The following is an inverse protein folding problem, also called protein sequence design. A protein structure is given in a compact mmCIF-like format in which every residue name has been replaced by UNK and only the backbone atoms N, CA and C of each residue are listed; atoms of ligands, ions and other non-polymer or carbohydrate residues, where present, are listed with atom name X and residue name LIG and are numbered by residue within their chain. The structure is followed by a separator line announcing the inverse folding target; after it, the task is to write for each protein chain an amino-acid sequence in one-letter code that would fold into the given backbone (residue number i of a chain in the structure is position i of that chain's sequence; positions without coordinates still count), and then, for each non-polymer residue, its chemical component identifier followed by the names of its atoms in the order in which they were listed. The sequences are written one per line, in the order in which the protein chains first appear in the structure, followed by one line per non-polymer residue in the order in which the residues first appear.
data_IF_089172495057
#
_entry.id   IF_089172495057
#
_cell.length_a   1.000
_cell.length_b   1.000
_cell.length_c   1.000
_cell.angle_alpha   90.00
_cell.angle_beta   90.00
_cell.angle_gamma   90.00
#
_symmetry.space_group_name_H-M   'P 1'
#
loop_
_entity.id
_entity.type
_entity.pdbx_description
1 polymer ?
#
# COMPACT_ATOMS: atom_id res chain seq x y z
N UNK A 1 -7.55 -3.19 25.69
CA UNK A 1 -8.30 -4.15 26.62
C UNK A 1 -8.57 -5.59 25.64
N UNK A 2 -8.18 -6.82 26.38
CA UNK A 2 -8.40 -7.92 26.36
C UNK A 2 -9.46 -8.16 25.55
N UNK A 3 -9.54 -8.94 24.22
CA UNK A 3 -10.30 -10.02 24.04
C UNK A 3 -9.96 -11.19 23.50
N UNK A 4 -9.45 -12.28 24.44
CA UNK A 4 -9.54 -14.21 24.29
C UNK A 4 -10.44 -14.32 23.47
N UNK A 5 -10.72 -15.45 22.44
CA UNK A 5 -11.52 -16.52 22.28
C UNK A 5 -12.70 -16.68 22.24
N UNK A 6 -13.39 -16.76 21.05
CA UNK A 6 -14.56 -17.50 20.83
C UNK A 6 -14.96 -18.25 19.23
N UNK A 7 -14.02 -19.48 18.95
CA UNK A 7 -14.04 -19.58 17.55
C UNK A 7 -14.73 -21.37 17.40
N UNK A 8 -15.72 -21.80 17.99
CA UNK A 8 -16.52 -23.08 17.90
C UNK A 8 -17.01 -23.29 16.38
N UNK A 9 -16.61 -24.47 15.35
CA UNK A 9 -16.53 -24.40 13.80
C UNK A 9 -18.11 -24.35 13.48
N UNK A 10 -18.27 -23.53 12.76
CA UNK A 10 -19.87 -23.43 11.94
C UNK A 10 -19.93 -24.52 10.57
N UNK A 11 -20.76 -25.60 10.50
CA UNK A 11 -20.54 -26.53 9.56
C UNK A 11 -20.98 -25.84 7.94
N UNK A 12 -19.87 -26.51 7.08
CA UNK A 12 -20.10 -26.26 5.72
C UNK A 12 -21.34 -27.28 5.63
N UNK A 13 -22.06 -26.08 4.24
CA UNK A 13 -23.18 -26.41 3.89
C UNK A 13 -22.94 -27.05 2.30
N UNK A 14 -22.84 -27.89 1.97
CA UNK A 14 -22.39 -28.36 0.28
C UNK A 14 -23.48 -27.68 -0.56
N UNK A 15 -23.49 -27.65 -1.19
CA UNK A 15 -24.02 -27.99 -2.57
C UNK A 15 -25.31 -27.88 -3.22
N UNK A 16 -25.27 -26.79 -4.56
CA UNK A 16 -25.44 -27.57 -5.75
C UNK A 16 -25.41 -26.96 -6.80
N UNK A 17 -24.32 -27.82 -7.67
CA UNK A 17 -23.89 -27.54 -8.87
C UNK A 17 -24.83 -27.66 -9.86
N UNK A 18 -24.49 -26.80 -11.08
CA UNK A 18 -25.78 -26.84 -11.87
C UNK A 18 -24.66 -26.83 -13.25
N UNK A 19 -24.39 -27.53 -14.27
CA UNK A 19 -24.09 -27.68 -15.26
C UNK A 19 -24.71 -27.95 -16.62
N UNK A 20 -24.52 -26.93 -17.61
CA UNK A 20 -24.98 -27.48 -19.04
C UNK A 20 -24.39 -26.40 -19.84
N UNK A 21 -23.85 -25.97 -20.61
CA UNK A 21 -23.19 -26.92 -21.84
C UNK A 21 -23.91 -26.30 -23.44
N UNK A 22 -22.65 -26.16 -23.78
CA UNK A 22 -21.73 -25.98 -25.10
C UNK A 22 -23.42 -25.33 -26.52
N UNK A 23 -22.83 -24.47 -27.65
CA UNK A 23 -22.07 -25.43 -28.86
C UNK A 23 -21.73 -23.73 -29.49
N UNK A 24 -21.28 -23.66 -30.19
CA UNK A 24 -19.69 -23.86 -31.08
C UNK A 24 -20.00 -23.57 -32.68
N UNK A 25 -19.26 -23.03 -33.04
CA UNK A 25 -19.41 -22.58 -34.97
C UNK A 25 -18.66 -20.79 -35.18
N UNK A 26 -17.12 -21.12 -35.63
CA UNK A 26 -16.88 -21.39 -37.17
C UNK A 26 -16.88 -19.86 -37.52
N UNK A 27 -15.58 -19.37 -38.03
CA UNK A 27 -14.89 -19.57 -39.47
C UNK A 27 -13.42 -18.46 -39.52
N UNK A 28 -12.50 -19.48 -39.81
CA UNK A 28 -11.15 -18.86 -40.84
C UNK A 28 -10.66 -17.37 -41.39
N UNK A 29 -9.77 -16.78 -41.42
CA UNK A 29 -8.57 -17.16 -42.48
C UNK A 29 -7.83 -16.04 -42.40
N UNK A 30 -6.55 -15.80 -42.45
CA UNK A 30 -5.23 -16.68 -43.11
C UNK A 30 -3.60 -16.46 -43.28
N UNK A 31 -2.96 -17.37 -43.70
CA UNK A 31 -1.40 -17.21 -43.38
C UNK A 31 -1.37 -16.36 -45.03
N UNK A 32 0.22 -15.75 -45.07
CA UNK A 32 1.13 -16.73 -45.52
C UNK A 32 2.67 -15.43 -45.66
N UNK A 33 3.39 -15.79 -45.21
CA UNK A 33 4.73 -14.68 -45.22
C UNK A 33 5.71 -15.07 -46.55
N UNK A 34 6.56 -13.96 -46.86
CA UNK A 34 7.46 -13.64 -48.26
C UNK A 34 8.70 -13.00 -47.70
N UNK A 35 9.78 -12.87 -47.86
CA UNK A 35 10.44 -14.03 -48.29
C UNK A 35 12.09 -13.09 -48.52
N UNK A 36 13.16 -14.03 -48.01
CA UNK A 36 14.53 -13.38 -47.84
C UNK A 36 15.04 -13.67 -49.25
N UNK A 37 15.77 -11.96 -49.43
CA UNK A 37 16.97 -12.20 -50.80
C UNK A 37 18.57 -12.06 -49.89
N UNK A 38 19.19 -12.52 -50.28
CA UNK A 38 20.71 -12.62 -50.55
C UNK A 38 21.04 -12.59 -51.39
N UNK A 39 22.44 -11.23 -51.78
CA UNK A 39 22.77 -11.39 -52.90
C UNK A 39 24.15 -10.15 -52.67
N UNK A 40 25.88 -10.99 -52.56
CA UNK A 40 26.76 -10.22 -52.38
C UNK A 40 27.04 -10.01 -53.70
N UNK A 41 27.84 -8.90 -53.80
CA UNK A 41 29.56 -8.34 -53.85
C UNK A 41 30.08 -7.77 -53.78
N UNK A 42 30.86 -6.80 -53.14
CA UNK A 42 32.49 -6.27 -53.66
C UNK A 42 32.55 -5.15 -52.68
N UNK A 43 33.42 -4.34 -52.49
CA UNK A 43 34.07 -3.44 -51.88
C UNK A 43 34.54 -2.22 -52.99
N UNK A 44 34.95 -1.03 -52.84
CA UNK A 44 35.89 -0.46 -52.54
C UNK A 44 36.42 0.13 -51.26
N UNK A 45 37.63 0.36 -50.99
CA UNK A 45 37.96 1.26 -49.85
C UNK A 45 37.31 2.57 -49.93
N UNK A 46 37.02 2.88 -48.32
CA UNK A 46 37.17 4.53 -47.96
C UNK A 46 37.77 4.14 -46.45
N UNK A 47 38.56 4.36 -46.17
CA UNK A 47 39.41 5.20 -44.91
C UNK A 47 39.32 6.14 -44.26
N UNK A 48 38.19 6.27 -43.00
CA UNK A 48 38.42 7.31 -42.21
C UNK A 48 36.64 6.97 -41.07
N UNK A 49 36.46 6.65 -40.12
CA UNK A 49 37.63 8.01 -39.20
C UNK A 49 36.81 7.25 -37.75
N UNK A 50 37.76 7.17 -36.61
CA UNK A 50 37.42 6.59 -35.60
C UNK A 50 36.26 7.66 -34.86
N UNK A 51 35.02 6.92 -34.76
CA UNK A 51 34.16 7.49 -33.99
C UNK A 51 34.27 7.08 -32.80
N UNK A 52 34.73 8.53 -32.35
CA UNK A 52 34.87 8.56 -30.30
C UNK A 52 33.27 7.66 -30.10
N UNK A 53 33.49 6.46 -29.34
CA UNK A 53 32.17 5.87 -28.24
C UNK A 53 31.88 7.37 -27.85
N UNK A 54 30.11 7.38 -28.04
CA UNK A 54 29.41 8.06 -27.15
C UNK A 54 29.42 7.01 -26.10
N UNK A 55 29.51 8.55 -24.79
CA UNK A 55 29.34 8.16 -23.71
C UNK A 55 28.55 7.56 -23.68
N UNK A 56 28.08 6.27 -23.38
CA UNK A 56 26.65 5.34 -23.03
C UNK A 56 25.87 6.63 -21.31
N UNK A 57 24.23 6.61 -22.27
CA UNK A 57 23.79 7.12 -20.83
C UNK A 57 24.18 6.84 -19.74
N UNK A 58 24.34 7.68 -18.75
CA UNK A 58 24.93 7.82 -17.39
C UNK A 58 23.79 6.99 -16.78
N UNK A 59 24.11 5.74 -15.97
CA UNK A 59 23.24 5.28 -15.10
C UNK A 59 22.78 6.47 -14.39
N UNK A 60 21.92 6.80 -13.51
CA UNK A 60 21.28 7.33 -12.49
C UNK A 60 22.42 7.21 -11.14
N UNK A 61 22.60 8.13 -10.66
CA UNK A 61 23.85 8.10 -9.37
C UNK A 61 23.35 6.86 -8.63
N UNK A 62 23.91 6.34 -8.15
CA UNK A 62 23.78 5.14 -6.90
C UNK A 62 22.98 5.75 -6.24
N UNK A 63 21.79 4.91 -5.30
CA UNK A 63 21.49 5.94 -4.05
C UNK A 63 22.82 6.01 -2.92
N UNK A 64 22.99 7.33 -2.36
CA UNK A 64 23.80 7.72 -1.77
C UNK A 64 23.90 6.90 -0.29
N UNK A 65 23.95 5.51 -0.25
CA UNK A 65 23.96 4.90 0.77
C UNK A 65 25.40 5.13 1.71
N UNK A 66 24.93 5.56 3.07
CA UNK A 66 26.05 5.45 4.08
C UNK A 66 26.44 4.47 4.57
N UNK A 67 25.82 2.99 5.38
CA UNK A 67 25.81 1.83 5.28
C UNK A 67 24.66 0.98 5.41
N UNK A 68 24.93 -0.24 5.43
CA UNK A 68 23.57 -1.55 5.54
C UNK A 68 23.87 -2.31 7.15
N UNK A 69 23.22 -2.51 7.69
CA UNK A 69 22.93 -3.40 8.31
C UNK A 69 22.48 -4.51 8.37
N UNK A 70 22.44 -5.89 8.91
CA UNK A 70 21.82 -7.02 8.91
C UNK A 70 21.49 -7.29 10.30
N UNK A 71 20.66 -7.91 10.43
CA UNK A 71 19.88 -8.33 12.15
C UNK A 71 18.68 -9.29 11.57
N UNK A 72 18.51 -10.52 12.61
CA UNK A 72 18.01 -11.42 12.60
C UNK A 72 17.36 -11.61 13.81
N UNK A 73 15.96 -12.60 13.30
CA UNK A 73 15.32 -12.79 15.02
C UNK A 73 14.28 -13.46 15.22
N UNK A 74 13.60 -13.70 16.23
CA UNK A 74 12.32 -13.90 16.15
C UNK A 74 11.55 -13.25 16.88
N UNK A 75 9.97 -13.89 16.64
CA UNK A 75 8.99 -12.44 16.70
C UNK A 75 8.36 -12.65 18.31
N UNK A 76 7.67 -12.03 18.50
CA UNK A 76 7.54 -10.47 18.58
C UNK A 76 8.81 -9.51 19.00
N UNK A 77 8.93 -8.49 18.64
CA UNK A 77 9.92 -7.73 19.08
C UNK A 77 9.50 -6.49 19.04
N UNK A 78 7.73 -6.33 20.54
CA UNK A 78 7.29 -5.42 20.08
C UNK A 78 7.63 -4.65 21.87
N UNK A 79 8.41 -4.86 22.55
CA UNK A 79 8.70 -4.77 23.78
C UNK A 79 10.36 -4.17 24.16
N UNK A 80 11.08 -5.12 23.61
CA UNK A 80 12.56 -4.85 23.55
C UNK A 80 13.14 -4.21 22.50
N UNK A 81 12.16 -4.08 21.43
CA UNK A 81 12.71 -3.72 20.54
C UNK A 81 13.84 -4.02 19.37
N UNK A 82 14.01 -3.11 18.65
CA UNK A 82 15.54 -3.87 17.50
C UNK A 82 16.29 -3.11 17.85
N UNK A 83 17.78 -3.08 18.03
CA UNK A 83 18.54 -1.97 18.04
C UNK A 83 19.06 -1.61 16.53
N UNK A 84 19.14 -0.83 16.07
CA UNK A 84 20.11 -0.06 15.11
C UNK A 84 20.82 0.77 14.85
N UNK A 85 22.27 0.21 14.43
CA UNK A 85 23.37 1.70 14.39
C UNK A 85 23.34 2.50 13.26
N UNK A 86 22.49 2.96 13.43
CA UNK A 86 22.09 4.80 12.61
C UNK A 86 23.25 5.40 12.30
N UNK A 87 24.04 5.61 11.70
CA UNK A 87 25.23 6.28 11.37
C UNK A 87 25.03 7.55 11.17
N UNK A 88 25.72 8.83 11.68
CA UNK A 88 26.12 10.03 10.99
C UNK A 88 25.72 10.57 9.93
N UNK A 89 24.51 11.28 9.64
CA UNK A 89 23.93 12.35 8.43
C UNK A 89 23.03 11.00 7.65
N UNK A 90 22.41 10.30 8.21
CA UNK A 90 20.95 9.37 7.99
C UNK A 90 20.00 10.01 7.35
N UNK A 91 19.53 10.31 6.53
CA UNK A 91 18.21 11.14 6.35
C UNK A 91 17.21 10.30 5.58
N UNK A 92 17.43 9.11 5.17
CA UNK A 92 16.34 7.51 5.19
C UNK A 92 16.56 6.51 5.66
N UNK A 93 15.86 5.96 6.33
CA UNK A 93 16.04 4.01 6.51
C UNK A 93 15.50 3.36 5.70
N UNK A 94 16.25 2.18 5.01
CA UNK A 94 15.26 1.28 3.92
C UNK A 94 15.47 -0.51 4.92
N UNK A 95 14.12 -0.80 4.81
CA UNK A 95 14.63 -1.93 5.56
C UNK A 95 13.55 -3.07 4.35
N UNK A 96 14.35 -3.99 4.21
CA UNK A 96 13.81 -5.19 3.51
C UNK A 96 13.50 -6.25 4.53
N UNK A 97 12.74 -6.46 4.56
CA UNK A 97 12.19 -7.46 5.71
C UNK A 97 11.92 -8.82 5.04
N UNK A 98 12.10 -10.08 5.65
CA UNK A 98 12.02 -11.21 5.13
C UNK A 98 11.98 -12.20 6.03
N UNK A 99 10.60 -12.64 5.96
CA UNK A 99 10.17 -13.46 7.07
C UNK A 99 8.86 -14.46 6.31
N UNK A 100 8.28 -15.59 6.87
CA UNK A 100 7.44 -16.86 6.03
C UNK A 100 6.13 -16.07 5.70
N UNK A 101 6.28 -16.11 4.10
CA UNK A 101 5.06 -15.64 3.28
C UNK A 101 3.49 -16.21 3.98
N UNK A 102 3.69 -16.88 4.94
CA UNK A 102 2.25 -16.98 6.11
C UNK A 102 2.36 -16.44 6.38
N UNK A 103 2.89 -15.31 6.88
CA UNK A 103 2.66 -14.19 8.09
C UNK A 103 2.76 -12.68 7.96
N UNK A 104 2.56 -11.96 8.65
CA UNK A 104 1.93 -10.63 8.37
C UNK A 104 2.82 -10.22 9.69
N UNK A 105 3.18 -8.75 9.15
CA UNK A 105 3.99 -7.38 10.39
C UNK A 105 3.53 -6.53 10.27
N UNK A 106 3.94 -6.31 11.18
CA UNK A 106 3.59 -4.32 11.76
C UNK A 106 5.09 -3.85 12.08
N UNK A 107 5.63 -2.96 12.16
CA UNK A 107 7.22 -2.13 11.40
C UNK A 107 7.21 -0.97 12.20
N UNK A 108 7.54 -0.65 13.11
CA UNK A 108 7.84 1.25 13.30
C UNK A 108 9.03 1.67 13.51
N UNK A 109 9.72 2.57 13.40
CA UNK A 109 10.87 3.29 13.58
C UNK A 109 10.94 4.29 14.33
N UNK A 110 11.26 4.11 15.69
CA UNK A 110 11.10 4.52 16.80
C UNK A 110 9.76 4.94 17.43
N UNK A 111 9.19 6.08 17.99
CA UNK A 111 7.67 6.15 18.18
C UNK A 111 6.99 6.72 17.25
N UNK A 112 6.15 6.22 16.03
CA UNK A 112 5.71 6.93 15.35
C UNK A 112 5.15 7.83 15.55
N UNK A 113 3.62 7.34 16.60
CA UNK A 113 2.85 8.71 16.95
C UNK A 113 3.56 9.99 17.26
N UNK A 114 4.80 9.77 18.10
CA UNK A 114 5.26 10.91 18.36
C UNK A 114 6.20 11.65 17.09
N UNK A 115 6.73 10.94 15.83
CA UNK A 115 6.98 11.69 15.04
C UNK A 115 6.27 11.35 13.93
N UNK A 116 5.46 11.74 14.39
CA UNK A 116 4.20 11.94 12.84
C UNK A 116 4.13 10.98 12.14
N UNK A 117 5.18 9.68 12.00
CA UNK A 117 5.32 8.43 10.89
C UNK A 117 4.52 7.40 10.82
N UNK A 118 3.97 6.57 10.26
CA UNK A 118 3.13 5.50 9.90
C UNK A 118 3.61 4.31 10.16
N UNK A 119 2.97 3.36 11.32
CA UNK A 119 3.62 1.84 11.09
C UNK A 119 3.46 1.95 9.72
N UNK A 120 4.57 0.87 9.45
CA UNK A 120 4.20 -0.19 8.21
C UNK A 120 3.83 -1.79 8.56
N UNK A 121 2.85 -2.08 8.07
CA UNK A 121 1.92 -2.94 7.70
C UNK A 121 2.01 -4.03 6.40
N UNK A 122 1.76 -5.09 6.67
CA UNK A 122 1.79 -6.27 5.46
C UNK A 122 1.97 -7.69 5.42
N UNK A 123 1.83 -8.05 4.58
CA UNK A 123 2.26 -9.46 4.23
C UNK A 123 4.07 -10.10 4.52
N UNK A 124 4.37 -10.82 4.98
CA UNK A 124 5.51 -11.18 4.61
C UNK A 124 5.91 -11.13 2.97
N UNK A 125 6.28 -10.64 2.40
CA UNK A 125 6.51 -10.66 0.76
C UNK A 125 8.04 -10.09 0.50
N UNK A 126 8.52 -11.45 -0.54
CA UNK A 126 10.19 -10.67 -0.44
C UNK A 126 10.19 -9.70 -1.47
N UNK A 127 9.32 -8.86 -1.72
CA UNK A 127 8.95 -8.08 -2.50
C UNK A 127 8.85 -6.53 -2.01
N UNK A 128 8.58 -6.28 -1.03
CA UNK A 128 8.80 -5.02 -0.06
C UNK A 128 9.67 -4.52 0.65
N UNK A 129 9.98 -3.60 -0.06
CA UNK A 129 10.81 -2.42 0.63
C UNK A 129 10.41 -0.83 1.75
N UNK A 130 10.45 -1.67 3.32
CA UNK A 130 9.77 -0.31 4.24
C UNK A 130 10.75 0.78 4.11
N UNK A 131 10.56 1.78 3.99
CA UNK A 131 11.21 2.85 4.01
C UNK A 131 10.60 4.07 5.01
N UNK A 132 11.71 4.69 5.65
CA UNK A 132 11.05 6.07 6.03
C UNK A 132 11.70 6.94 6.73
N UNK A 133 11.65 8.56 6.91
CA UNK A 133 12.37 9.90 6.97
C UNK A 133 12.91 9.43 8.11
N UNK A 134 14.32 10.21 8.31
CA UNK A 134 15.12 10.11 9.20
C UNK A 134 15.30 11.46 9.84
N UNK A 135 14.51 11.72 10.81
CA UNK A 135 14.52 13.16 11.49
C UNK A 135 15.09 13.52 12.55
N UNK A 136 15.60 14.34 13.42
CA UNK A 136 16.53 15.00 14.38
C UNK A 136 15.55 13.85 15.56
N UNK A 137 14.38 13.61 15.71
CA UNK A 137 13.65 13.12 17.04
C UNK A 137 13.72 11.58 16.71
N UNK A 138 13.94 10.95 15.55
CA UNK A 138 14.11 9.57 15.47
C UNK A 138 15.04 9.11 15.96
N UNK A 139 14.76 7.30 16.83
CA UNK A 139 15.48 6.85 17.46
C UNK A 139 15.68 5.55 16.99
N UNK A 140 17.17 5.42 17.11
CA UNK A 140 17.60 3.96 16.79
C UNK A 140 16.75 2.63 17.11
N UNK A 141 15.50 1.98 17.09
CA UNK A 141 14.74 1.51 17.24
C UNK A 141 13.80 0.72 16.54
N UNK A 142 13.73 -0.64 15.80
CA UNK A 142 12.60 -0.80 15.01
C UNK A 142 11.56 -1.76 15.89
N UNK A 143 10.38 -1.31 16.26
CA UNK A 143 9.51 -2.14 16.98
C UNK A 143 8.93 -2.92 15.70
N UNK A 144 8.76 -4.44 15.85
CA UNK A 144 7.85 -5.18 15.29
C UNK A 144 7.23 -5.81 16.04
N UNK A 145 6.24 -6.40 15.27
CA UNK A 145 4.95 -7.39 15.65
C UNK A 145 4.64 -8.45 14.17
N UNK A 146 4.40 -9.42 14.93
CA UNK A 146 4.27 -10.74 14.18
C UNK A 146 4.05 -11.59 15.03
N UNK A 147 3.69 -12.58 14.11
CA UNK A 147 3.67 -14.25 15.21
C UNK A 147 4.59 -14.45 16.44
N UNK A 148 4.41 -15.08 17.31
CA UNK A 148 5.15 -15.61 18.11
C UNK A 148 6.30 -16.67 17.57
N UNK A 149 7.15 -17.22 17.82
CA UNK A 149 8.23 -17.79 16.76
C UNK A 149 8.57 -17.35 15.40
N UNK A 150 7.87 -16.72 14.73
CA UNK A 150 8.30 -16.23 13.24
C UNK A 150 9.26 -15.64 13.48
N UNK A 151 10.17 -16.62 12.47
CA UNK A 151 11.51 -15.98 12.01
C UNK A 151 11.82 -14.82 11.29
N UNK A 152 12.28 -13.98 11.39
CA UNK A 152 12.40 -12.62 10.43
C UNK A 152 14.33 -12.04 9.92
N UNK A 153 14.43 -12.18 9.30
CA UNK A 153 15.80 -11.00 8.71
C UNK A 153 15.16 -9.91 7.98
N UNK A 154 16.15 -8.88 8.25
CA UNK A 154 16.08 -7.45 7.94
C UNK A 154 17.30 -6.70 7.84
N UNK A 155 17.17 -6.69 5.95
CA UNK A 155 18.53 -5.92 5.74
C UNK A 155 18.14 -4.84 5.97
N UNK A 156 18.54 -3.70 6.63
CA UNK A 156 18.57 -2.25 6.69
C UNK A 156 20.14 -1.53 5.78
N UNK A 157 18.93 -0.22 4.92
CA UNK A 157 20.29 0.44 4.42
C UNK A 157 20.16 2.34 5.16
N UNK A 158 21.11 2.45 5.33
CA UNK A 158 20.64 4.08 5.64
C UNK A 158 21.50 4.65 4.78
N UNK A 159 20.48 5.90 4.15
CA UNK A 159 21.03 6.41 3.25
C UNK A 159 20.82 7.71 3.67
N UNK A 160 22.22 9.04 2.81
CA UNK A 160 21.86 10.55 2.15
C UNK A 160 21.04 10.52 2.00
N UNK A 161 20.10 10.04 1.40
CA UNK A 161 19.14 10.59 0.59
C UNK A 161 18.04 10.68 1.54
N UNK A 162 17.35 12.32 1.03
CA UNK A 162 15.92 12.45 1.96
C UNK A 162 15.14 11.23 1.64
N UNK A 163 13.51 10.64 2.26
CA UNK A 163 12.71 9.89 1.79
C UNK A 163 12.04 10.32 1.23
N UNK A 164 11.69 9.92 0.07
CA UNK A 164 11.01 10.46 -1.28
C UNK A 164 9.62 10.20 -1.18
N UNK A 165 9.00 11.28 -0.79
CA UNK A 165 7.46 11.30 -0.12
C UNK A 165 6.97 11.60 -1.34
N UNK A 166 5.90 11.26 -1.60
CA UNK A 166 4.97 11.72 -3.06
C UNK A 166 3.82 12.83 -3.06
N UNK A 167 4.47 13.66 -3.28
CA UNK A 167 3.63 15.41 -2.71
C UNK A 167 2.05 14.80 -3.37
N UNK A 168 1.95 14.33 -4.37
CA UNK A 168 0.26 13.68 -4.72
C UNK A 168 -0.46 12.73 -4.05
N UNK A 169 0.07 11.95 -3.56
CA UNK A 169 -0.34 10.94 -2.45
C UNK A 169 -0.72 11.91 -1.17
N UNK A 170 0.68 12.51 -0.60
CA UNK A 170 0.21 13.66 0.44
C UNK A 170 -0.90 14.33 0.42
N UNK A 171 -1.44 14.69 -0.89
CA UNK A 171 -2.57 15.80 -1.19
C UNK A 171 -3.67 15.06 -1.11
N UNK A 172 -3.56 13.53 -1.68
CA UNK A 172 -4.99 12.61 -1.61
C UNK A 172 -5.28 12.03 -0.49
N UNK A 173 -4.31 11.41 -0.03
CA UNK A 173 -4.37 10.71 1.79
C UNK A 173 -5.22 11.96 2.52
N UNK A 174 -4.60 13.41 2.39
CA UNK A 174 -5.51 14.13 3.68
C UNK A 174 -7.05 14.26 2.92
N UNK A 175 -6.85 14.49 1.71
CA UNK A 175 -8.37 14.58 1.15
C UNK A 175 -9.20 13.42 1.47
N UNK A 176 -8.68 12.02 1.08
CA UNK A 176 -9.04 10.90 1.69
C UNK A 176 -9.48 10.62 2.93
N UNK A 177 -8.82 11.46 3.56
CA UNK A 177 -9.46 11.05 5.43
C UNK A 177 -10.54 12.01 6.16
N UNK A 178 -10.78 13.34 4.92
CA UNK A 178 -12.21 14.09 5.05
C UNK A 178 -13.20 13.14 4.36
N UNK A 179 -12.90 11.97 3.46
CA UNK A 179 -13.60 10.97 3.24
C UNK A 179 -14.09 9.89 4.14
N UNK A 180 -13.08 9.52 5.00
CA UNK A 180 -12.99 8.38 5.90
C UNK A 180 -13.43 8.87 7.04
N UNK A 181 -13.18 10.51 7.66
CA UNK A 181 -13.38 11.12 8.97
C UNK A 181 -15.23 11.21 8.81
N UNK A 182 -15.21 11.21 7.35
CA UNK A 182 -17.10 11.68 7.24
C UNK A 182 -17.91 10.13 7.48
N UNK A 183 -17.43 9.11 6.70
CA UNK A 183 -18.09 7.81 7.40
C UNK A 183 -18.20 7.30 8.50
N UNK A 184 -16.77 7.48 9.37
CA UNK A 184 -16.69 7.26 10.92
C UNK A 184 -17.66 7.66 11.53
N UNK A 185 -17.38 9.28 11.26
CA UNK A 185 -18.42 10.33 12.00
C UNK A 185 -19.89 10.06 11.63
N UNK A 186 -20.39 9.44 10.77
CA UNK A 186 -21.82 9.15 10.46
C UNK A 186 -22.47 8.03 11.15
N UNK A 187 -21.62 7.00 10.69
CA UNK A 187 -22.19 5.65 11.69
C UNK A 187 -21.61 5.85 12.79
N UNK A 188 -20.75 6.52 13.74
CA UNK A 188 -20.34 6.90 15.37
C UNK A 188 -22.18 7.60 15.64
N UNK A 189 -22.17 8.28 14.82
CA UNK A 189 -22.73 9.49 15.27
C UNK A 189 -24.57 8.75 15.04
N UNK A 190 -24.65 8.27 14.17
CA UNK A 190 -26.51 7.57 13.85
C UNK A 190 -25.96 6.00 15.40
N UNK A 191 -25.24 5.15 14.98
CA UNK A 191 -24.96 3.89 15.60
C UNK A 191 -25.24 4.64 17.40
N UNK A 192 -23.82 4.17 18.01
CA UNK A 192 -23.16 4.82 19.28
C UNK A 192 -23.79 5.48 19.90
N UNK A 193 -23.80 6.90 19.23
CA UNK A 193 -23.96 8.53 19.91
C UNK A 193 -25.57 8.58 19.98
N UNK A 194 -26.43 8.42 18.55
CA UNK A 194 -27.24 8.69 18.31
C UNK A 194 -27.95 9.90 18.44
N UNK A 195 -26.73 10.71 17.72
CA UNK A 195 -26.83 12.34 18.06
C UNK A 195 -27.79 12.70 16.90
N UNK A 196 -27.98 11.56 15.40
CA UNK A 196 -29.07 12.12 14.59
C UNK A 196 -29.68 10.83 13.94
N UNK A 197 -30.63 10.59 13.40
CA UNK A 197 -31.32 10.15 12.86
C UNK A 197 -30.48 9.80 10.73
N UNK A 198 -31.11 8.69 10.10
CA UNK A 198 -31.27 8.17 9.07
C UNK A 198 -30.88 8.92 7.92
N UNK A 199 -31.54 10.31 8.02
CA UNK A 199 -31.80 11.32 6.82
C UNK A 199 -30.28 11.71 6.61
N UNK A 200 -30.29 12.62 7.68
CA UNK A 200 -28.44 13.18 8.35
C UNK A 200 -27.57 12.49 7.71
N UNK A 201 -27.63 11.11 8.48
CA UNK A 201 -26.51 9.55 8.32
C UNK A 201 -26.52 9.89 6.41
N UNK A 202 -27.86 9.78 5.76
CA UNK A 202 -27.69 9.92 4.31
C UNK A 202 -26.97 10.80 4.05
N UNK A 203 -27.51 11.79 4.48
CA UNK A 203 -26.35 13.26 3.44
C UNK A 203 -25.26 13.31 4.09
N UNK A 204 -24.42 12.80 4.56
CA UNK A 204 -23.11 12.69 5.21
C UNK A 204 -22.68 11.52 4.39
N UNK A 205 -23.08 10.36 3.78
CA UNK A 205 -22.23 9.37 3.41
C UNK A 205 -22.69 9.61 1.88
N UNK A 206 -23.82 10.50 1.50
CA UNK A 206 -23.81 11.01 0.37
C UNK A 206 -22.33 11.88 -0.29
N UNK A 207 -23.10 13.10 0.66
CA UNK A 207 -21.34 13.61 0.70
C UNK A 207 -19.83 13.20 0.91
N UNK A 208 -19.61 12.08 1.57
CA UNK A 208 -18.48 11.29 1.30
C UNK A 208 -18.09 10.59 0.03
N UNK A 209 -19.25 9.98 -1.00
CA UNK A 209 -19.27 9.94 -1.98
C UNK A 209 -19.09 10.42 -2.88
N UNK A 210 -19.76 11.48 -3.09
CA UNK A 210 -19.67 12.91 -4.16
C UNK A 210 -17.85 13.32 -3.97
N UNK A 211 -17.43 13.04 -2.46
CA UNK A 211 -16.09 14.12 -2.72
C UNK A 211 -15.28 12.67 -3.06
N UNK A 212 -15.52 11.56 -3.27
CA UNK A 212 -14.33 10.37 -3.31
C UNK A 212 -14.39 10.49 -5.00
N UNK A 213 -15.81 10.63 -5.41
CA UNK A 213 -15.87 10.63 -6.63
C UNK A 213 -15.15 11.43 -7.69
N UNK A 214 -15.36 12.82 -6.97
CA UNK A 214 -14.62 13.87 -7.08
C UNK A 214 -12.71 13.19 -7.33
N UNK A 215 -12.26 12.94 -5.78
CA UNK A 215 -10.88 12.42 -5.61
C UNK A 215 -10.56 11.59 -7.31
N UNK A 216 -11.62 10.94 -6.98
CA UNK A 216 -10.98 9.40 -8.42
C UNK A 216 -11.03 9.79 -10.05
N UNK A 217 -11.94 11.04 -9.93
CA UNK A 217 -11.79 11.88 -11.03
C UNK A 217 -10.56 12.59 -11.73
N UNK A 218 -10.21 13.19 -10.38
CA UNK A 218 -8.99 14.00 -10.53
C UNK A 218 -7.72 13.37 -10.43
N UNK A 219 -7.59 12.36 -9.78
CA UNK A 219 -6.44 11.48 -9.58
C UNK A 219 -5.87 10.76 -10.40
N UNK A 220 -4.22 11.26 -10.30
CA UNK A 220 -3.46 10.31 -11.26
C UNK A 220 -2.57 9.56 -10.86
N UNK A 221 -2.64 9.25 -9.46
CA UNK A 221 -1.97 8.21 -8.44
C UNK A 221 -2.21 7.05 -8.84
N UNK A 222 -1.48 5.86 -8.20
CA UNK A 222 -1.98 4.63 -7.78
C UNK A 222 -3.08 4.60 -7.29
N UNK A 223 -3.87 5.55 -6.24
CA UNK A 223 -5.05 5.10 -5.57
C UNK A 223 -6.25 5.52 -6.20
N UNK A 224 -6.07 5.88 -7.32
CA UNK A 224 -7.19 6.43 -8.32
C UNK A 224 -8.24 5.19 -8.39
N UNK A 225 -7.82 3.62 -8.82
CA UNK A 225 -9.15 2.67 -8.71
C UNK A 225 -9.33 2.78 -7.71
N UNK A 226 -8.64 2.95 -6.61
CA UNK A 226 -9.26 2.52 -5.05
C UNK A 226 -10.24 3.58 -4.72
N UNK A 227 -10.06 4.58 -5.00
CA UNK A 227 -11.40 5.86 -4.80
C UNK A 227 -12.56 5.79 -5.56
N UNK A 228 -12.12 5.10 -7.25
CA UNK A 228 -13.40 4.88 -7.94
C UNK A 228 -14.29 3.45 -7.53
N UNK A 229 -13.81 2.53 -6.57
CA UNK A 229 -14.47 1.48 -5.90
C UNK A 229 -14.81 1.49 -4.66
N UNK A 230 -14.24 2.51 -3.69
CA UNK A 230 -14.53 3.36 -2.73
C UNK A 230 -15.99 4.13 -2.78
N UNK A 231 -16.28 5.26 -3.72
CA UNK A 231 -17.65 6.00 -4.43
C UNK A 231 -18.50 4.99 -4.70
N UNK A 232 -18.43 3.51 -5.16
CA UNK A 232 -18.87 2.62 -5.94
C UNK A 232 -19.62 1.81 -4.12
N UNK A 233 -18.91 1.22 -3.60
CA UNK A 233 -19.29 1.05 -2.09
C UNK A 233 -20.09 2.15 -1.40
N UNK A 234 -19.75 3.52 -1.39
CA UNK A 234 -20.29 4.76 -0.84
C UNK A 234 -21.67 4.64 -1.56
N UNK A 235 -22.23 4.50 -2.89
CA UNK A 235 -23.11 4.71 -3.35
C UNK A 235 -23.79 3.88 -3.64
N UNK A 236 -23.47 2.64 -3.67
CA UNK A 236 -24.81 1.36 -3.52
C UNK A 236 -24.80 0.84 -1.97
N UNK A 237 -24.26 1.22 -0.71
CA UNK A 237 -24.39 1.30 -0.01
C UNK A 237 -25.96 0.87 0.92
N UNK A 238 -26.58 0.35 0.20
CA UNK A 238 -28.63 -0.20 0.32
C UNK A 238 -27.79 -1.24 1.25
N UNK A 239 -28.65 -1.28 2.13
CA UNK A 239 -29.39 -0.88 2.93
C UNK A 239 -29.16 -0.52 4.24
N UNK A 240 -27.59 -0.30 4.76
CA UNK A 240 -26.64 -0.17 6.16
C UNK A 240 -26.41 1.43 6.90
N UNK A 241 -27.77 1.72 6.88
CA UNK A 241 -27.64 2.99 8.22
C UNK A 241 -26.72 2.31 9.45
N UNK A 242 -25.57 3.23 10.15
CA UNK A 242 -24.78 2.91 10.93
C UNK A 242 -23.73 1.70 10.75
N UNK A 243 -23.94 1.42 9.52
CA UNK A 243 -23.18 -0.37 9.90
C UNK A 243 -21.95 -0.35 8.36
N UNK A 244 -21.37 1.22 7.30
CA UNK A 244 -20.88 1.15 6.60
C UNK A 244 -19.44 0.61 7.20
N UNK A 245 -18.88 1.30 8.15
CA UNK A 245 -17.80 0.64 8.69
C UNK A 245 -17.09 -0.99 9.28
N UNK A 246 -18.67 -1.79 9.04
CA UNK A 246 -18.93 -2.92 9.75
C UNK A 246 -19.16 -3.79 8.35
N UNK A 247 -19.64 -3.20 7.06
CA UNK A 247 -19.28 -4.04 5.75
C UNK A 247 -17.84 -4.63 5.34
N UNK A 248 -17.63 -5.88 4.70
CA UNK A 248 -16.31 -6.04 4.06
C UNK A 248 -15.49 -5.38 2.97
N UNK A 249 -16.65 -5.27 2.08
CA UNK A 249 -16.45 -4.69 0.89
C UNK A 249 -16.03 -3.02 1.38
N UNK A 250 -16.15 -1.76 2.42
CA UNK A 250 -15.79 -1.35 2.70
C UNK A 250 -14.02 -1.30 3.21
N UNK A 251 -13.76 -2.18 4.04
CA UNK A 251 -12.42 -2.94 4.26
C UNK A 251 -11.25 -3.22 3.30
N UNK A 252 -12.50 -3.70 2.35
CA UNK A 252 -11.20 -4.35 1.25
C UNK A 252 -10.79 -3.44 0.33
N UNK A 253 -11.40 -1.95 0.47
CA UNK A 253 -10.92 -0.74 -0.50
C UNK A 253 -10.33 0.09 0.74
N UNK A 254 -10.90 0.43 1.91
CA UNK A 254 -10.06 1.28 2.77
C UNK A 254 -8.78 0.48 2.63
N UNK A 255 -8.19 -1.00 3.38
CA UNK A 255 -7.28 -0.80 3.51
C UNK A 255 -5.70 -0.65 2.58
N UNK A 256 -6.36 -1.19 0.93
CA UNK A 256 -5.06 -0.72 0.85
C UNK A 256 -4.59 0.75 0.02
N UNK A 257 -6.04 2.14 0.50
CA UNK A 257 -5.93 3.28 0.46
C UNK A 257 -4.44 3.62 1.52
N UNK A 258 -4.96 3.25 3.00
CA UNK A 258 -4.48 3.74 4.10
C UNK A 258 -2.95 2.79 3.65
N UNK A 259 -2.70 1.20 3.64
CA UNK A 259 -1.43 1.25 3.27
C UNK A 259 -0.43 1.66 2.34
N UNK A 260 -1.41 2.04 1.30
CA UNK A 260 -0.64 3.11 0.62
C UNK A 260 0.11 4.46 1.02
N UNK A 261 -1.20 4.77 1.84
CA UNK A 261 -0.75 6.53 2.22
C UNK A 261 0.24 6.31 3.28
N UNK A 262 0.36 5.32 4.00
CA UNK A 262 0.90 4.61 5.46
C UNK A 262 2.75 4.54 4.80
N UNK A 263 2.94 3.70 3.57
CA UNK A 263 4.29 3.83 2.98
C UNK A 263 4.47 5.46 2.18
N UNK A 264 4.02 5.91 2.30
CA UNK A 264 4.02 7.32 1.98
C UNK A 264 4.02 8.72 2.85
N UNK A 265 4.33 7.51 4.10
CA UNK A 265 3.76 8.51 5.52
C UNK A 265 2.89 10.06 5.20
N UNK A 266 1.98 9.68 5.18
CA UNK A 266 1.08 10.66 4.45
C UNK A 266 -0.73 9.72 5.11
N UNK A 267 -0.64 9.54 6.32
CA UNK A 267 -1.54 8.59 6.69
C UNK A 267 -3.04 9.12 6.65
N UNK A 268 -3.81 8.00 6.68
CA UNK A 268 -5.10 8.48 6.49
C UNK A 268 -5.53 8.14 7.99
N UNK A 269 -6.35 9.50 8.69
CA UNK A 269 -6.82 9.76 9.61
C UNK A 269 -8.03 9.81 10.10
N UNK A 270 -9.17 9.84 11.20
CA UNK A 270 -10.08 9.79 12.04
C UNK A 270 -9.73 11.77 12.24
N UNK A 271 -10.85 12.68 11.76
CA UNK A 271 -11.08 13.48 13.13
C UNK A 271 -12.32 13.58 13.31
N UNK A 272 -12.49 12.95 14.74
CA UNK A 272 -13.46 12.48 15.27
C UNK A 272 -14.58 13.53 16.14
N UNK A 273 -15.68 13.45 15.31
CA UNK A 273 -16.84 14.71 15.98
C UNK A 273 -16.96 14.47 17.22
N UNK A 274 -17.22 13.05 17.70
CA UNK A 274 -18.26 12.81 18.67
C UNK A 274 -17.00 12.33 19.98
N UNK A 275 -15.56 13.03 19.72
CA UNK A 275 -14.87 12.45 20.92
C UNK A 275 -13.71 10.80 20.91
N UNK A 276 -12.56 10.82 20.64
CA UNK A 276 -11.64 9.42 20.41
C UNK A 276 -10.50 9.68 21.28
#
# INVERSE_FOLDING_TARGET
MIWGDAAAPRARRAGLSLVIAATAALLLTGCVPTAVEAGGESRPTEKAAVTALTPSPSMPPAPAVISTQLISGVGPRAEDGVPLDVPPGTRSVLIHLSCDPAERFTAELGDSMMLGQAPLSGPCDDARTLAWPWEARSTGVLTLWMAPEAEWEASVTYSSEPFPQDPVLVSECETYSNVYSQVTNADEGFGYYAAFGAEEWNRRVDAAASLVDTLASSSTSVLAPYFRSMHTVLAERSPIPGGMTEVQEFWEVQNPISEICATNHSEVYVLAEFGG
#
